data_IF_307666537576
#
_entry.id   IF_307666537576
#
_cell.length_a   1.000
_cell.length_b   1.000
_cell.length_c   1.000
_cell.angle_alpha   90.00
_cell.angle_beta   90.00
_cell.angle_gamma   90.00
#
_symmetry.space_group_name_H-M   'P 1'
#
loop_
_entity.id
_entity.type
_entity.pdbx_description
1 polymer ?
#
# COMPACT_ATOMS: atom_id res chain seq x y z
N UNK A 1 5.61 21.94 -40.13
CA UNK A 1 4.79 21.97 -39.49
C UNK A 1 4.51 20.12 -38.47
N UNK A 2 3.90 20.47 -37.33
CA UNK A 2 3.59 19.17 -37.02
C UNK A 2 2.73 18.23 -37.52
N UNK A 3 2.73 17.00 -37.35
CA UNK A 3 1.48 15.81 -37.95
C UNK A 3 0.41 16.17 -36.90
N UNK A 4 -1.04 15.88 -37.11
CA UNK A 4 -1.96 15.85 -36.40
C UNK A 4 -1.47 15.23 -35.17
N UNK A 5 -0.89 14.23 -35.17
CA UNK A 5 -0.28 12.98 -34.41
C UNK A 5 0.48 13.81 -33.36
N UNK A 6 1.38 14.74 -33.74
CA UNK A 6 2.24 15.51 -33.27
C UNK A 6 1.50 16.84 -32.46
N UNK A 7 0.98 17.47 -33.17
CA UNK A 7 -0.19 18.44 -32.90
C UNK A 7 -0.70 17.83 -31.49
N UNK A 8 -1.21 16.66 -31.30
CA UNK A 8 -2.08 16.22 -30.20
C UNK A 8 -1.26 15.60 -28.96
N UNK A 9 -0.15 15.49 -29.11
CA UNK A 9 0.68 15.48 -28.30
C UNK A 9 0.51 16.23 -27.44
N UNK A 10 -0.02 15.70 -25.70
CA UNK A 10 0.15 16.93 -25.03
C UNK A 10 1.75 17.03 -24.30
N UNK A 11 2.56 18.20 -23.55
CA UNK A 11 3.24 18.11 -22.97
C UNK A 11 2.27 18.75 -21.19
N UNK A 12 2.62 17.39 -20.99
CA UNK A 12 2.05 17.69 -19.67
C UNK A 12 2.65 16.57 -18.75
N UNK A 13 2.18 16.30 -17.35
CA UNK A 13 2.98 15.78 -16.00
C UNK A 13 2.48 14.24 -16.20
N UNK A 14 1.44 13.75 -17.12
CA UNK A 14 1.03 12.39 -16.29
C UNK A 14 2.32 11.19 -16.91
N UNK A 15 3.25 11.59 -17.41
CA UNK A 15 4.12 10.55 -17.27
C UNK A 15 5.06 10.37 -16.31
N UNK A 16 5.30 11.85 -15.58
CA UNK A 16 6.19 12.12 -14.31
C UNK A 16 5.34 11.41 -13.42
N UNK A 17 3.97 11.94 -13.05
CA UNK A 17 3.38 11.59 -12.09
C UNK A 17 3.15 10.08 -12.05
N UNK A 18 3.34 9.25 -13.03
CA UNK A 18 2.89 7.69 -13.28
C UNK A 18 4.16 7.31 -12.49
N UNK A 19 5.44 7.76 -12.67
CA UNK A 19 6.80 7.15 -12.04
C UNK A 19 6.87 7.70 -10.61
N UNK A 20 6.34 8.91 -10.42
CA UNK A 20 6.45 9.57 -8.89
C UNK A 20 5.21 8.27 -8.17
N UNK A 21 4.22 7.96 -8.69
CA UNK A 21 3.34 7.33 -8.11
C UNK A 21 3.92 5.87 -7.90
N UNK A 22 4.15 5.49 -8.48
CA UNK A 22 4.96 4.03 -8.69
C UNK A 22 6.11 4.30 -7.27
N UNK A 23 6.90 5.06 -6.80
CA UNK A 23 7.82 5.43 -5.55
C UNK A 23 6.83 5.28 -4.59
N UNK A 24 5.88 6.29 -4.28
CA UNK A 24 5.25 6.38 -3.37
C UNK A 24 4.36 4.67 -3.18
N UNK A 25 4.17 4.11 -4.09
CA UNK A 25 3.02 3.11 -3.98
C UNK A 25 4.69 2.13 -2.95
N UNK A 26 5.67 2.02 -3.63
CA UNK A 26 6.32 1.24 -3.16
C UNK A 26 6.83 1.53 -1.45
N UNK A 27 6.68 2.86 -1.13
CA UNK A 27 6.99 3.06 0.04
C UNK A 27 6.10 2.79 1.07
N UNK A 28 4.69 2.82 0.75
CA UNK A 28 3.40 2.39 1.27
C UNK A 28 3.84 1.22 1.85
N UNK A 29 3.96 0.24 0.64
CA UNK A 29 4.04 -1.29 0.68
C UNK A 29 5.21 -1.36 1.87
N UNK A 30 6.24 -0.75 1.62
CA UNK A 30 7.37 -1.11 2.20
C UNK A 30 7.34 -0.35 4.05
N UNK A 31 6.74 0.89 4.31
CA UNK A 31 6.13 1.17 5.93
C UNK A 31 5.20 -0.04 6.38
N UNK A 32 4.10 -0.46 5.19
CA UNK A 32 3.40 -1.52 6.19
C UNK A 32 3.73 -2.46 6.18
N UNK A 33 4.94 -3.37 5.98
CA UNK A 33 5.37 -4.32 5.58
C UNK A 33 6.42 -3.91 7.03
N UNK A 34 7.45 -3.14 7.49
CA UNK A 34 8.08 -2.83 8.64
C UNK A 34 7.36 -2.44 9.70
N UNK A 35 5.96 -1.85 9.86
CA UNK A 35 5.11 -2.33 10.86
C UNK A 35 4.28 -3.70 11.29
N UNK A 36 4.35 -4.60 10.27
CA UNK A 36 3.57 -5.68 10.62
C UNK A 36 2.28 -4.93 10.12
N UNK A 37 1.95 -4.10 9.50
CA UNK A 37 0.44 -3.89 9.15
C UNK A 37 -0.37 -4.81 8.78
N UNK A 38 -0.43 -5.77 8.10
CA UNK A 38 -0.97 -6.84 7.05
C UNK A 38 -1.02 -8.04 8.02
N UNK A 39 0.09 -8.16 8.74
CA UNK A 39 0.20 -9.15 9.93
C UNK A 39 -1.07 -9.11 11.14
N UNK A 40 -1.17 -7.72 11.45
CA UNK A 40 -2.14 -7.05 12.14
C UNK A 40 -3.31 -7.46 12.12
N UNK A 41 -4.19 -6.91 10.51
CA UNK A 41 -4.97 -6.98 10.04
C UNK A 41 -5.11 -7.82 9.90
N UNK A 42 -4.72 -8.98 9.73
CA UNK A 42 -4.76 -11.02 9.81
C UNK A 42 -5.48 -11.14 10.87
N UNK A 43 -4.63 -10.84 12.31
CA UNK A 43 -4.46 -11.13 13.36
C UNK A 43 -5.76 -10.18 13.85
N UNK A 44 -6.36 -9.70 13.37
CA UNK A 44 -7.99 -9.29 14.27
C UNK A 44 -7.73 -7.92 14.49
N UNK A 45 -7.01 -7.03 14.01
CA UNK A 45 -7.42 -5.56 14.11
C UNK A 45 -7.75 -5.04 12.56
N UNK A 46 -9.27 -5.18 12.75
CA UNK A 46 -9.91 -4.63 12.02
C UNK A 46 -10.50 -3.07 11.60
N UNK A 47 -9.82 -2.22 12.36
CA UNK A 47 -10.28 -0.84 12.63
C UNK A 47 -8.56 0.11 12.67
N UNK A 48 -8.80 1.13 12.39
CA UNK A 48 -7.49 2.32 12.39
C UNK A 48 -7.61 2.25 13.55
N UNK A 49 -8.37 2.37 14.68
CA UNK A 49 -7.88 2.36 15.93
C UNK A 49 -7.15 1.62 16.73
N UNK A 50 -7.84 0.09 16.47
CA UNK A 50 -6.97 -1.15 16.97
C UNK A 50 -5.63 -0.83 16.04
N UNK A 51 -5.46 -0.55 14.51
CA UNK A 51 -3.93 -0.51 14.05
C UNK A 51 -2.85 0.69 15.14
N UNK A 52 -3.75 1.60 15.53
CA UNK A 52 -3.18 2.58 16.07
C UNK A 52 -2.31 2.49 17.37
N UNK A 53 -2.86 1.40 17.51
CA UNK A 53 -2.68 1.05 19.40
C UNK A 53 -1.69 -0.16 19.56
N UNK A 54 -1.88 -0.99 18.12
CA UNK A 54 -1.12 -2.15 18.17
C UNK A 54 0.61 -1.24 17.22
N UNK A 55 0.67 -0.32 16.64
CA UNK A 55 1.69 0.20 15.85
C UNK A 55 2.63 0.97 16.65
N UNK A 56 1.71 1.70 17.75
CA UNK A 56 2.28 2.72 17.92
C UNK A 56 2.30 4.35 17.53
N UNK A 57 1.81 4.34 15.96
CA UNK A 57 1.87 5.86 15.17
C UNK A 57 0.51 6.12 15.38
N UNK A 58 0.76 7.32 15.72
CA UNK A 58 -0.18 8.68 15.70
C UNK A 58 -1.53 8.26 14.82
N UNK A 59 -2.67 8.14 15.46
CA UNK A 59 -4.01 8.21 14.59
C UNK A 59 -4.09 9.00 13.07
N UNK A 60 -3.72 9.71 12.86
CA UNK A 60 -3.66 10.53 11.52
C UNK A 60 -2.16 10.21 10.81
N UNK A 61 -1.15 9.39 11.33
CA UNK A 61 -0.54 8.68 10.30
C UNK A 61 -1.03 6.99 9.72
N UNK A 62 -1.94 6.38 10.80
CA UNK A 62 -2.46 5.64 10.75
C UNK A 62 -3.41 5.63 9.31
N UNK A 63 -4.36 6.98 9.53
CA UNK A 63 -5.12 7.33 8.75
C UNK A 63 -4.80 7.62 7.29
N UNK A 64 -3.45 7.74 7.22
CA UNK A 64 -2.99 8.30 5.77
C UNK A 64 -2.46 6.81 5.42
N UNK A 65 -1.96 5.46 5.92
CA UNK A 65 -1.18 4.80 5.62
C UNK A 65 -2.45 4.09 5.18
N UNK A 66 -3.49 3.71 6.01
CA UNK A 66 -4.25 2.80 5.77
C UNK A 66 -5.51 3.44 4.56
N UNK A 67 -5.56 4.95 4.08
CA UNK A 67 -6.07 5.42 3.25
C UNK A 67 -5.50 4.91 2.01
N UNK A 68 -3.77 5.16 2.05
CA UNK A 68 -3.25 5.34 0.64
C UNK A 68 -3.19 3.26 0.35
N UNK A 69 -2.88 2.64 1.33
CA UNK A 69 -3.73 0.78 1.08
C UNK A 69 -4.72 0.67 0.62
N UNK A 70 -5.98 1.23 1.00
CA UNK A 70 -7.27 1.21 0.58
C UNK A 70 -6.95 1.42 -1.13
N UNK A 71 -6.76 2.83 -1.23
CA UNK A 71 -6.51 3.01 -2.39
C UNK A 71 -5.49 2.59 -3.62
N UNK A 72 -4.72 1.63 -3.27
CA UNK A 72 -3.77 0.71 -4.05
C UNK A 72 -4.20 -0.51 -3.59
N UNK A 73 -5.47 -0.79 -3.43
CA UNK A 73 -6.13 -2.41 -3.47
C UNK A 73 -5.37 -3.54 -2.43
N UNK A 74 -4.73 -2.73 -0.97
CA UNK A 74 -4.05 -3.86 -0.79
C UNK A 74 -5.14 -3.93 0.51
N UNK A 75 -5.39 -3.16 1.22
CA UNK A 75 -7.10 -3.24 1.88
C UNK A 75 -8.04 -2.78 1.32
N UNK A 76 -9.35 -3.58 1.78
CA UNK A 76 -10.79 -3.01 1.70
C UNK A 76 -11.38 -3.16 3.18
N UNK A 77 -12.36 -2.46 2.82
CA UNK A 77 -13.83 -2.57 3.80
C UNK A 77 -14.75 -3.99 3.40
N UNK A 78 -14.78 -4.46 4.74
CA UNK A 78 -15.59 -5.73 4.68
C UNK A 78 -16.59 -5.64 5.90
N UNK A 79 -18.15 -5.24 5.59
CA UNK A 79 -18.68 -4.98 6.55
C UNK A 79 -18.22 -4.00 8.36
N UNK A 80 -17.92 -3.12 7.29
CA UNK A 80 -17.01 -1.59 8.40
C UNK A 80 -15.87 -2.38 9.40
N UNK A 81 -15.24 -3.58 8.60
CA UNK A 81 -13.80 -3.96 9.01
C UNK A 81 -13.03 -3.93 7.81
N UNK A 82 -11.91 -3.70 8.62
CA UNK A 82 -10.60 -3.51 7.46
C UNK A 82 -10.14 -5.55 7.44
N UNK A 83 -9.64 -5.64 6.14
CA UNK A 83 -9.46 -6.56 5.45
C UNK A 83 -8.64 -7.09 4.49
N UNK A 84 -7.25 -7.47 4.21
CA UNK A 84 -6.20 -7.46 3.70
C UNK A 84 -6.56 -8.40 2.47
N UNK A 85 -6.31 -7.59 0.80
CA UNK A 85 -6.65 -8.49 -0.05
C UNK A 85 -5.89 -9.95 0.03
N UNK A 86 -6.38 -10.79 -0.96
CA UNK A 86 -6.19 -12.10 -1.29
C UNK A 86 -4.61 -12.10 -1.57
N UNK A 87 -4.44 -11.69 -2.20
CA UNK A 87 -2.52 -11.60 -2.10
C UNK A 87 -2.22 -11.40 -0.79
N UNK A 88 -2.08 -10.09 -0.71
CA UNK A 88 -1.50 -9.35 0.70
C UNK A 88 -1.52 -10.73 1.63
N UNK A 89 -2.80 -11.13 2.01
CA UNK A 89 -2.76 -12.40 3.04
C UNK A 89 -2.00 -13.92 2.62
N UNK A 90 -1.64 -14.03 1.43
CA UNK A 90 -1.08 -14.99 1.50
C UNK A 90 0.48 -14.23 1.25
N UNK A 91 0.68 -13.35 0.90
CA UNK A 91 2.00 -13.30 0.71
C UNK A 91 2.71 -12.17 1.71
N UNK A 92 1.99 -11.51 2.47
CA UNK A 92 2.54 -10.66 3.20
C UNK A 92 2.00 -10.51 4.53
N UNK A 93 1.56 -11.53 4.98
CA UNK A 93 1.49 -11.91 6.56
C UNK A 93 2.83 -12.75 7.08
N UNK A 94 3.65 -12.07 8.38
CA UNK A 94 4.27 -12.76 8.94
C UNK A 94 3.35 -13.99 9.05
N UNK A 95 4.49 -15.55 9.19
CA UNK A 95 3.87 -16.86 9.55
C UNK A 95 3.20 -17.34 8.54
N UNK A 96 3.27 -16.68 7.41
CA UNK A 96 2.32 -17.60 6.39
C UNK A 96 3.55 -18.33 5.66
N UNK A 97 2.84 -19.70 5.35
CA UNK A 97 4.30 -20.66 4.81
C UNK A 97 4.29 -20.10 3.38
N UNK A 98 3.88 -19.01 2.64
CA UNK A 98 4.09 -17.90 1.30
C UNK A 98 4.53 -16.39 1.83
N UNK A 99 4.36 -16.49 3.24
CA UNK A 99 5.48 -14.85 3.14
C UNK A 99 6.59 -14.64 2.34
N UNK A 100 6.25 -13.62 1.74
CA UNK A 100 7.36 -12.79 0.88
C UNK A 100 7.77 -11.59 1.23
N UNK A 101 7.72 -10.96 2.49
CA UNK A 101 8.20 -9.69 2.85
C UNK A 101 9.67 -9.82 2.88
N UNK A 102 10.52 -10.25 3.40
CA UNK A 102 11.92 -10.27 2.56
C UNK A 102 12.33 -10.00 1.72
N UNK A 103 12.20 -10.86 0.77
CA UNK A 103 12.30 -10.38 -0.80
C UNK A 103 11.61 -9.18 -1.62
N UNK A 104 10.28 -8.73 -0.96
CA UNK A 104 9.93 -7.22 -1.27
C UNK A 104 10.35 -6.40 -0.71
N UNK A 105 10.89 -6.50 0.25
CA UNK A 105 12.12 -5.56 0.77
C UNK A 105 13.78 -5.59 0.54
N UNK A 106 13.86 -6.52 -0.15
CA UNK A 106 15.12 -6.92 -0.81
C UNK A 106 15.72 -6.04 -1.72
N UNK A 107 14.56 -5.43 -2.67
CA UNK A 107 14.47 -4.38 -3.52
C UNK A 107 14.83 -3.31 -3.69
N UNK A 108 14.44 -2.49 -2.18
CA UNK A 108 14.42 -1.22 -1.70
C UNK A 108 15.58 -0.22 -1.65
N UNK A 109 16.46 -1.29 -1.76
CA UNK A 109 17.88 -0.61 -1.19
C UNK A 109 18.49 -0.48 -2.87
#
# INVERSE_FOLDING_TARGET
>A
MSSPGEAQQKVDTTRLQAIARGYTEAAVLYTALDISLFSHVHNGANSEADLAKLTGLRPLDVDRLVTCCLSMGLLSWDSNKLVNSPDVDAFLVEGSTRFAGPWMTFTRE
#
